data_IF_121018992141
#
_entry.id   IF_121018992141
#
_cell.length_a   1.000
_cell.length_b   1.000
_cell.length_c   1.000
_cell.angle_alpha   90.00
_cell.angle_beta   90.00
_cell.angle_gamma   90.00
#
_symmetry.space_group_name_H-M   'P 1'
#
loop_
_entity.id
_entity.type
_entity.pdbx_description
1 polymer ?
#
# COMPACT_ATOMS: atom_id res chain seq x y z
N UNK A 1 30.04 13.07 25.09
CA UNK A 1 30.45 11.60 25.92
C UNK A 1 28.83 11.21 26.04
N UNK A 2 28.27 10.46 25.20
CA UNK A 2 26.79 10.35 25.49
C UNK A 2 26.67 8.75 26.02
N UNK A 3 25.59 8.49 27.12
CA UNK A 3 25.08 7.48 27.48
C UNK A 3 24.17 6.75 26.76
N UNK A 4 24.64 5.53 26.45
CA UNK A 4 24.30 4.31 25.75
C UNK A 4 22.99 3.67 26.88
N UNK A 5 22.03 4.18 26.44
CA UNK A 5 21.15 3.20 27.38
C UNK A 5 20.96 2.03 26.77
N UNK A 6 21.48 1.25 27.35
CA UNK A 6 20.88 0.24 27.07
C UNK A 6 19.35 -0.43 27.98
N UNK A 7 18.59 -0.38 27.33
CA UNK A 7 17.16 -1.23 28.08
C UNK A 7 17.41 -2.89 27.96
N UNK A 8 18.27 -3.07 29.24
CA UNK A 8 18.42 -4.45 29.52
C UNK A 8 17.49 -4.41 30.42
N UNK A 9 16.75 -5.78 30.06
CA UNK A 9 15.51 -6.50 31.12
C UNK A 9 15.82 -5.59 32.41
N UNK A 10 15.02 -5.43 32.70
CA UNK A 10 15.21 -5.42 34.42
C UNK A 10 14.63 -6.46 35.17
N UNK A 11 14.40 -7.47 35.10
CA UNK A 11 13.60 -8.45 35.65
C UNK A 11 14.18 -8.73 36.55
N UNK A 12 13.68 -8.16 38.29
CA UNK A 12 13.62 -8.06 39.55
C UNK A 12 14.32 -9.76 39.62
N UNK A 13 13.99 -10.99 39.10
CA UNK A 13 13.65 -12.11 39.40
C UNK A 13 15.39 -12.53 38.93
N UNK A 14 16.03 -12.20 38.21
CA UNK A 14 17.61 -11.88 37.57
C UNK A 14 18.68 -11.75 38.69
N UNK A 15 18.23 -10.09 39.56
CA UNK A 15 19.01 -9.84 40.15
C UNK A 15 19.16 -10.52 41.88
N UNK A 16 17.79 -11.05 41.77
CA UNK A 16 17.87 -11.74 42.94
C UNK A 16 18.96 -13.49 42.92
N UNK A 17 19.20 -13.62 42.13
CA UNK A 17 19.80 -15.02 41.28
C UNK A 17 20.77 -14.64 41.69
N UNK A 18 21.57 -13.03 40.95
CA UNK A 18 23.01 -12.90 40.93
C UNK A 18 23.41 -12.74 42.69
N UNK A 19 22.49 -12.53 43.66
CA UNK A 19 22.64 -11.57 44.84
C UNK A 19 22.82 -12.99 45.13
N UNK A 20 21.59 -14.60 45.59
CA UNK A 20 21.76 -15.26 45.99
C UNK A 20 23.69 -16.01 45.65
N UNK A 21 24.31 -15.91 44.62
CA UNK A 21 25.57 -16.55 44.06
C UNK A 21 26.44 -15.39 45.07
N UNK A 22 26.27 -14.57 44.84
CA UNK A 22 27.59 -13.70 45.74
C UNK A 22 27.43 -13.67 46.88
N UNK A 23 26.36 -14.25 47.16
CA UNK A 23 25.96 -14.75 48.90
C UNK A 23 26.44 -15.61 48.98
N UNK A 24 27.22 -16.21 48.64
CA UNK A 24 27.41 -17.91 48.44
C UNK A 24 26.05 -19.08 48.73
N UNK A 25 24.90 -18.71 48.69
CA UNK A 25 24.15 -19.61 49.15
C UNK A 25 23.75 -20.11 47.76
N UNK A 26 23.94 -20.24 46.09
CA UNK A 26 23.79 -21.34 45.27
C UNK A 26 25.05 -21.15 44.99
N UNK A 27 25.63 -22.15 43.90
CA UNK A 27 26.63 -22.63 43.30
C UNK A 27 26.32 -22.33 42.08
N UNK A 28 27.80 -21.93 41.27
CA UNK A 28 27.53 -21.36 39.88
C UNK A 28 27.05 -21.98 38.99
N UNK A 29 26.19 -23.65 39.13
CA UNK A 29 25.90 -24.70 38.22
C UNK A 29 24.36 -24.36 38.36
N UNK A 30 23.71 -24.20 39.77
CA UNK A 30 22.63 -23.86 40.32
C UNK A 30 21.66 -22.59 39.56
N UNK A 31 23.13 -21.64 39.76
CA UNK A 31 22.81 -20.13 39.11
C UNK A 31 22.60 -20.56 37.52
N UNK A 32 23.37 -20.81 36.56
CA UNK A 32 23.10 -21.16 35.27
C UNK A 32 22.02 -21.61 35.03
N UNK A 33 21.36 -22.95 35.82
CA UNK A 33 19.96 -23.50 35.75
C UNK A 33 18.66 -22.47 35.61
N UNK A 34 19.18 -21.96 36.75
CA UNK A 34 17.81 -20.84 36.87
C UNK A 34 17.57 -19.67 36.29
N UNK A 35 18.88 -18.89 35.82
CA UNK A 35 19.00 -17.95 34.14
C UNK A 35 18.62 -19.17 33.00
N UNK A 36 18.87 -20.13 32.86
CA UNK A 36 18.22 -21.19 32.07
C UNK A 36 17.07 -20.60 31.63
N UNK A 37 16.04 -21.16 32.96
CA UNK A 37 15.03 -21.02 32.92
C UNK A 37 14.05 -20.26 33.05
N UNK A 38 14.70 -19.25 33.34
CA UNK A 38 14.49 -17.71 33.50
C UNK A 38 14.45 -16.98 32.18
N UNK A 39 15.12 -17.35 31.04
CA UNK A 39 15.06 -17.51 29.97
C UNK A 39 13.80 -18.10 29.11
N UNK A 40 14.10 -19.62 29.70
CA UNK A 40 12.86 -20.71 29.04
C UNK A 40 11.54 -20.12 29.07
N UNK A 41 11.61 -19.49 30.22
CA UNK A 41 10.11 -19.09 30.32
C UNK A 41 10.06 -17.37 30.13
N UNK A 42 10.55 -16.45 30.08
CA UNK A 42 10.78 -15.58 28.99
C UNK A 42 10.64 -15.68 27.63
N UNK A 43 10.36 -16.94 26.93
CA UNK A 43 10.33 -17.14 25.36
C UNK A 43 9.47 -18.18 25.19
N UNK A 44 8.29 -18.70 25.65
CA UNK A 44 7.68 -19.14 25.01
C UNK A 44 6.83 -17.84 24.37
N UNK A 45 6.37 -18.32 23.01
CA UNK A 45 5.60 -17.10 22.10
C UNK A 45 3.80 -17.26 22.78
N UNK A 46 3.93 -16.05 23.68
CA UNK A 46 2.60 -15.72 23.93
C UNK A 46 1.74 -15.35 22.89
N UNK A 47 1.26 -16.60 22.46
CA UNK A 47 -0.24 -16.28 21.52
C UNK A 47 -0.86 -14.75 21.53
N UNK A 48 -0.52 -14.26 21.04
CA UNK A 48 -1.41 -12.88 20.68
C UNK A 48 -2.57 -12.97 21.30
N UNK A 49 -3.39 -12.70 21.97
CA UNK A 49 -4.81 -13.25 22.03
C UNK A 49 -5.47 -13.38 20.66
N UNK A 50 -5.96 -14.61 20.47
CA UNK A 50 -6.10 -14.68 19.08
C UNK A 50 -6.72 -13.73 18.90
N UNK A 51 -6.73 -13.03 17.62
CA UNK A 51 -7.79 -12.43 16.71
C UNK A 51 -8.85 -13.11 16.34
N UNK A 52 -9.51 -13.19 17.03
CA UNK A 52 -10.91 -14.18 17.12
C UNK A 52 -11.75 -12.94 16.90
N UNK A 53 -11.86 -13.09 15.28
CA UNK A 53 -12.70 -12.47 13.93
C UNK A 53 -11.82 -11.76 12.70
N UNK A 54 -11.08 -11.63 12.95
CA UNK A 54 -10.56 -11.66 11.53
C UNK A 54 -9.83 -13.01 10.58
N UNK A 55 -10.34 -12.67 9.48
CA UNK A 55 -10.05 -13.99 8.37
C UNK A 55 -9.03 -14.18 8.41
N UNK A 56 -8.36 -15.32 8.22
CA UNK A 56 -6.81 -15.41 8.11
C UNK A 56 -6.33 -15.49 6.72
N UNK A 57 -5.13 -14.77 6.80
CA UNK A 57 -4.95 -14.77 5.21
C UNK A 57 -4.69 -15.82 4.17
N UNK A 58 -5.52 -16.24 3.07
CA UNK A 58 -5.07 -17.02 2.48
C UNK A 58 -3.60 -17.34 1.88
N UNK A 59 -3.80 -19.15 1.98
CA UNK A 59 -2.04 -19.13 1.91
C UNK A 59 -2.07 -19.31 0.41
N UNK A 60 -0.63 -19.32 -0.26
CA UNK A 60 0.01 -19.25 -1.56
C UNK A 60 -0.05 -20.73 -1.86
N UNK A 61 -0.95 -21.57 -2.47
CA UNK A 61 -0.83 -22.64 -2.84
C UNK A 61 -1.73 -22.83 -4.23
N UNK A 62 -1.52 -21.54 -4.83
CA UNK A 62 -2.39 -21.40 -6.19
C UNK A 62 -3.51 -22.30 -6.56
N UNK A 63 -4.32 -22.00 -7.88
CA UNK A 63 -5.89 -22.87 -7.69
C UNK A 63 -5.97 -22.97 -9.11
N UNK A 64 -6.21 -24.16 -9.80
CA UNK A 64 -6.94 -24.48 -10.77
C UNK A 64 -5.70 -25.09 -11.63
N UNK A 65 -4.91 -25.52 -11.34
CA UNK A 65 -3.11 -25.77 -12.06
C UNK A 65 -2.31 -23.87 -12.38
N UNK A 66 -3.21 -23.11 -11.57
CA UNK A 66 -2.31 -21.66 -11.48
C UNK A 66 -1.58 -21.31 -10.54
N UNK A 67 -0.02 -21.09 -10.87
CA UNK A 67 0.53 -20.04 -9.45
C UNK A 67 0.61 -18.88 -9.84
N UNK A 68 0.35 -18.37 -10.68
CA UNK A 68 0.72 -16.66 -11.36
C UNK A 68 -0.19 -16.15 -11.65
N UNK A 69 -0.49 -14.74 -11.89
CA UNK A 69 -1.89 -13.92 -12.99
C UNK A 69 -0.68 -12.85 -13.08
N UNK A 70 -0.10 -12.93 -14.32
CA UNK A 70 0.72 -11.41 -14.91
C UNK A 70 -0.23 -10.60 -15.72
N UNK A 71 -0.84 -9.38 -14.93
CA UNK A 71 -1.04 -8.24 -15.69
C UNK A 71 -0.70 -7.15 -16.24
N UNK A 72 -0.44 -7.17 -17.27
CA UNK A 72 0.29 -6.14 -18.08
C UNK A 72 -0.94 -5.05 -18.86
N UNK A 73 -0.80 -4.01 -18.30
CA UNK A 73 -1.41 -2.68 -18.88
C UNK A 73 -1.34 -1.58 -19.08
N UNK A 74 -1.29 -0.79 -20.07
CA UNK A 74 -1.03 0.57 -20.67
C UNK A 74 -2.02 1.57 -21.24
N UNK A 75 -1.94 2.52 -20.54
CA UNK A 75 -3.05 3.31 -20.41
C UNK A 75 -4.40 3.19 -19.99
N UNK A 76 -4.41 1.90 -18.94
CA UNK A 76 -5.95 1.66 -18.48
C UNK A 76 -5.82 1.60 -16.94
N UNK A 77 -7.13 1.95 -16.39
CA UNK A 77 -7.53 1.55 -15.18
C UNK A 77 -8.34 0.07 -14.82
N UNK A 78 -6.59 -0.29 -13.61
CA UNK A 78 -7.09 -2.06 -13.29
C UNK A 78 -7.21 -2.06 -11.99
N UNK A 79 -8.69 -2.87 -11.81
CA UNK A 79 -9.33 -2.96 -10.79
C UNK A 79 -8.88 -5.03 -10.41
N UNK A 80 -8.13 -5.27 -9.04
CA UNK A 80 -7.99 -6.41 -9.33
C UNK A 80 -8.56 -6.59 -8.07
N UNK A 81 -9.89 -7.78 -7.79
CA UNK A 81 -10.03 -7.62 -6.83
C UNK A 81 -9.93 -9.50 -6.15
N UNK A 82 -9.65 -9.73 -4.82
CA UNK A 82 -9.27 -11.07 -4.42
C UNK A 82 -10.73 -11.74 -4.22
N UNK A 83 -11.02 -12.89 -4.89
CA UNK A 83 -12.39 -13.46 -4.44
C UNK A 83 -12.17 -14.93 -4.53
N UNK A 84 -12.25 -15.43 -3.20
CA UNK A 84 -12.54 -17.46 -2.85
C UNK A 84 -13.80 -18.10 -4.24
N UNK A 85 -14.53 -17.36 -4.55
CA UNK A 85 -15.94 -17.77 -5.52
C UNK A 85 -15.42 -18.03 -7.15
N UNK A 86 -14.11 -17.51 -6.99
CA UNK A 86 -13.63 -17.86 -8.64
C UNK A 86 -12.62 -18.59 -8.39
N UNK A 87 -12.85 -19.80 -9.13
CA UNK A 87 -12.00 -21.01 -9.21
C UNK A 87 -10.34 -20.28 -9.76
N UNK A 88 -9.70 -19.44 -10.63
CA UNK A 88 -9.01 -18.96 -11.41
C UNK A 88 -9.02 -17.46 -11.18
N UNK A 89 -9.61 -16.85 -12.47
CA UNK A 89 -9.57 -16.12 -13.06
C UNK A 89 -10.96 -15.32 -13.80
N UNK A 90 -11.37 -14.69 -13.70
CA UNK A 90 -12.45 -13.89 -14.44
C UNK A 90 -12.01 -12.28 -14.52
N UNK A 91 -12.22 -12.16 -15.71
CA UNK A 91 -11.65 -10.50 -16.63
C UNK A 91 -13.15 -10.36 -17.00
N UNK A 92 -13.31 -8.72 -16.67
CA UNK A 92 -14.37 -8.03 -17.51
C UNK A 92 -13.51 -6.69 -17.98
N UNK A 93 -14.27 -6.24 -19.18
CA UNK A 93 -13.12 -5.00 -19.87
C UNK A 93 -12.39 -5.29 -21.14
N UNK A 94 -11.85 -5.04 -22.16
CA UNK A 94 -11.02 -4.94 -23.40
C UNK A 94 -9.48 -5.77 -22.79
N UNK A 95 -9.22 -7.06 -22.78
CA UNK A 95 -8.38 -7.45 -22.38
C UNK A 95 -7.76 -8.63 -23.86
N UNK A 96 -6.61 -9.39 -23.94
CA UNK A 96 -6.31 -10.16 -24.32
C UNK A 96 -5.79 -11.40 -23.50
N UNK A 97 -6.08 -12.56 -23.70
CA UNK A 97 -5.26 -13.64 -22.42
C UNK A 97 -4.50 -14.55 -23.33
N UNK A 98 -3.49 -14.76 -22.85
CA UNK A 98 -2.78 -15.73 -22.97
C UNK A 98 -2.42 -16.43 -21.59
N UNK A 99 -2.36 -17.65 -22.29
CA UNK A 99 -2.19 -19.45 -20.92
C UNK A 99 -0.34 -19.42 -21.38
N UNK A 100 0.30 -19.71 -20.08
CA UNK A 100 1.55 -19.84 -19.99
C UNK A 100 1.53 -21.15 -18.94
N UNK A 101 2.52 -21.86 -18.88
CA UNK A 101 2.98 -23.19 -18.55
C UNK A 101 2.45 -23.35 -17.01
N UNK A 102 3.04 -22.44 -16.32
CA UNK A 102 2.43 -22.13 -14.46
C UNK A 102 1.65 -20.99 -14.41
N UNK A 103 0.97 -20.21 -15.38
CA UNK A 103 0.23 -18.75 -15.09
C UNK A 103 -0.49 -18.32 -16.16
N UNK A 104 -1.54 -17.40 -15.83
CA UNK A 104 -1.78 -16.47 -16.63
C UNK A 104 -1.57 -14.86 -17.13
N UNK A 105 -1.08 -15.08 -18.76
CA UNK A 105 -1.01 -13.90 -19.24
C UNK A 105 -2.17 -12.65 -19.33
N UNK A 106 -2.26 -11.47 -18.92
CA UNK A 106 -3.68 -11.00 -19.06
C UNK A 106 -2.72 -9.30 -19.94
N UNK A 107 -3.17 -9.25 -20.61
CA UNK A 107 -2.54 -8.18 -21.58
C UNK A 107 -3.97 -6.76 -22.20
N UNK A 108 -4.24 -5.86 -21.49
CA UNK A 108 -4.92 -4.96 -21.56
C UNK A 108 -4.40 -3.50 -22.14
N UNK A 109 -4.78 -2.84 -23.69
CA UNK A 109 -4.15 -1.83 -24.10
C UNK A 109 -5.15 -0.78 -23.96
N UNK A 110 -5.37 0.49 -23.50
CA UNK A 110 -6.24 1.25 -23.48
C UNK A 110 -5.60 2.06 -24.53
N UNK A 111 -6.58 2.86 -25.32
CA UNK A 111 -6.31 3.61 -26.73
C UNK A 111 -6.51 5.06 -25.29
N UNK A 112 -4.64 5.62 -25.31
CA UNK A 112 -4.47 6.69 -25.30
C UNK A 112 -4.95 7.55 -26.58
N UNK A 113 -6.25 8.25 -26.47
CA UNK A 113 -6.43 8.78 -27.83
C UNK A 113 -5.89 10.52 -27.48
N UNK A 114 -5.38 11.29 -28.81
CA UNK A 114 -6.23 11.53 -29.70
C UNK A 114 -5.39 10.93 -31.14
N UNK A 115 -6.40 10.10 -32.15
CA UNK A 115 -5.64 9.70 -33.12
C UNK A 115 -5.08 10.84 -33.47
N UNK A 116 -3.06 10.79 -33.64
CA UNK A 116 -2.50 11.59 -34.20
C UNK A 116 -2.72 11.91 -35.92
N UNK A 117 -3.82 12.40 -35.88
CA UNK A 117 -4.52 13.22 -37.47
C UNK A 117 -5.90 14.25 -37.00
N UNK A 118 -5.54 15.26 -37.09
CA UNK A 118 -5.94 16.43 -37.14
C UNK A 118 -6.75 16.99 -35.76
N UNK A 119 -5.92 18.31 -35.65
CA UNK A 119 -6.36 18.93 -34.69
C UNK A 119 -8.29 19.71 -35.57
N UNK A 120 -9.05 19.35 -35.02
CA UNK A 120 -10.21 19.71 -35.30
C UNK A 120 -10.89 20.60 -34.10
N UNK A 121 -11.04 21.73 -34.59
CA UNK A 121 -11.62 22.85 -33.22
C UNK A 121 -12.83 22.71 -32.77
N UNK A 122 -13.55 22.78 -31.66
CA UNK A 122 -14.38 23.26 -31.11
C UNK A 122 -15.65 21.91 -30.74
N UNK A 123 -16.17 21.39 -29.57
CA UNK A 123 -17.16 21.25 -29.38
C UNK A 123 -16.74 20.74 -27.52
N UNK A 124 -17.67 21.94 -26.85
CA UNK A 124 -17.61 21.32 -25.31
C UNK A 124 -18.45 19.88 -24.79
N UNK A 125 -18.18 18.90 -24.52
CA UNK A 125 -19.09 17.59 -24.45
C UNK A 125 -19.72 17.67 -23.70
N UNK A 126 -21.18 17.54 -23.86
CA UNK A 126 -22.28 17.22 -23.13
C UNK A 126 -22.40 15.75 -22.68
N UNK A 127 -21.97 14.60 -22.89
CA UNK A 127 -22.29 13.68 -23.06
C UNK A 127 -21.47 12.50 -22.47
N UNK A 128 -21.97 11.41 -21.19
CA UNK A 128 -21.36 10.72 -20.62
C UNK A 128 -20.37 9.77 -22.00
N UNK A 129 -21.01 9.23 -22.85
CA UNK A 129 -20.51 8.54 -24.22
C UNK A 129 -19.43 8.94 -24.68
N UNK A 130 -18.89 10.43 -24.70
CA UNK A 130 -17.68 11.58 -25.13
C UNK A 130 -16.80 11.16 -24.19
N UNK A 131 -17.00 11.19 -23.16
CA UNK A 131 -15.87 10.88 -22.18
C UNK A 131 -15.09 9.21 -22.32
N UNK A 132 -15.76 8.31 -23.02
CA UNK A 132 -15.46 7.21 -23.27
C UNK A 132 -14.83 7.64 -24.58
N UNK A 133 -14.56 8.57 -25.64
CA UNK A 133 -13.72 8.72 -26.38
C UNK A 133 -12.31 9.56 -26.15
N UNK A 134 -12.39 10.21 -24.95
CA UNK A 134 -11.28 10.96 -24.29
C UNK A 134 -10.30 10.32 -23.87
N UNK A 135 -9.99 8.75 -24.32
CA UNK A 135 -8.68 8.06 -23.76
C UNK A 135 -8.60 7.47 -22.26
N UNK A 136 -10.68 7.75 -21.68
CA UNK A 136 -10.56 6.97 -20.49
C UNK A 136 -11.26 5.58 -20.74
N UNK A 137 -10.41 4.61 -21.06
CA UNK A 137 -11.37 3.30 -21.81
C UNK A 137 -11.93 2.93 -20.53
N UNK A 138 -12.73 1.49 -20.64
CA UNK A 138 -12.94 0.91 -19.54
C UNK A 138 -12.39 0.05 -18.80
N UNK A 139 -12.70 0.46 -17.58
CA UNK A 139 -11.84 -0.13 -16.32
C UNK A 139 -11.56 -1.45 -16.44
N UNK A 140 -10.51 -2.36 -16.68
CA UNK A 140 -10.47 -3.75 -16.54
C UNK A 140 -10.54 -4.08 -15.18
N UNK A 141 -10.99 -4.75 -14.87
CA UNK A 141 -12.07 -5.57 -13.57
C UNK A 141 -11.26 -6.99 -13.60
N UNK A 142 -10.25 -7.79 -12.97
CA UNK A 142 -9.65 -8.70 -12.64
C UNK A 142 -10.44 -9.59 -11.66
N UNK A 143 -11.50 -10.31 -11.26
CA UNK A 143 -11.33 -11.08 -10.27
C UNK A 143 -10.24 -12.31 -9.96
N UNK A 144 -9.80 -12.48 -8.93
CA UNK A 144 -8.66 -13.61 -9.26
C UNK A 144 -8.61 -14.24 -8.17
N UNK A 145 -8.28 -15.43 -7.61
CA UNK A 145 -8.63 -16.35 -6.52
C UNK A 145 -7.53 -16.03 -5.09
N UNK A 146 -7.52 -15.75 -3.92
CA UNK A 146 -6.74 -14.86 -3.51
C UNK A 146 -5.11 -15.77 -3.16
N UNK A 147 -5.32 -17.21 -2.91
CA UNK A 147 -4.52 -18.03 -3.23
C UNK A 147 -3.91 -18.07 -4.26
N UNK A 148 -3.50 -17.19 -5.69
CA UNK A 148 -2.90 -17.12 -6.77
C UNK A 148 -1.83 -15.85 -6.38
N UNK A 149 -0.77 -16.26 -6.70
CA UNK A 149 0.03 -14.56 -6.72
C UNK A 149 -0.62 -13.79 -8.19
N UNK A 150 -0.27 -12.54 -7.55
CA UNK A 150 -0.63 -11.62 -8.79
C UNK A 150 0.92 -10.90 -8.79
N UNK A 151 1.23 -10.88 -10.37
CA UNK A 151 1.93 -9.94 -10.69
C UNK A 151 1.25 -8.95 -11.54
N UNK A 152 1.48 -7.72 -11.63
CA UNK A 152 1.15 -6.61 -12.18
C UNK A 152 2.23 -5.26 -12.91
N UNK A 153 1.88 -5.10 -14.38
CA UNK A 153 3.10 -4.21 -14.99
C UNK A 153 1.99 -3.49 -15.43
N UNK A 154 1.93 -1.79 -15.26
CA UNK A 154 1.28 -0.45 -15.76
C UNK A 154 2.27 0.18 -16.35
N UNK A 155 2.00 0.87 -17.52
CA UNK A 155 2.23 2.14 -17.45
C UNK A 155 1.41 2.87 -18.06
N UNK A 156 1.28 4.17 -17.02
CA UNK A 156 -0.03 5.36 -17.82
C UNK A 156 -0.95 4.68 -17.03
N UNK A 157 -1.75 4.97 -15.99
CA UNK A 157 -3.09 4.74 -15.49
C UNK A 157 -2.61 4.39 -13.86
N UNK A 158 -4.04 3.60 -13.79
CA UNK A 158 -4.08 3.35 -12.13
C UNK A 158 -4.32 1.91 -12.03
N UNK A 159 -3.64 1.33 -10.61
CA UNK A 159 -3.76 0.52 -10.28
C UNK A 159 -4.82 0.16 -8.56
N UNK A 160 -5.68 -0.45 -8.67
CA UNK A 160 -6.47 -0.92 -7.48
C UNK A 160 -6.46 -2.43 -7.06
N UNK A 161 -6.00 -2.39 -5.95
CA UNK A 161 -6.58 -3.78 -5.60
C UNK A 161 -7.42 -3.44 -4.24
N UNK A 162 -8.46 -4.82 -3.89
CA UNK A 162 -9.08 -5.23 -3.33
C UNK A 162 -9.01 -6.57 -2.49
N UNK A 163 -8.33 -7.20 -1.26
CA UNK A 163 -8.21 -8.56 -0.99
C UNK A 163 -7.19 -9.50 -1.48
N UNK A 164 -6.42 -8.78 -2.08
CA UNK A 164 -5.29 -9.48 -2.57
C UNK A 164 -4.25 -9.79 -1.95
N UNK A 165 -3.78 -10.81 -1.14
CA UNK A 165 -2.75 -10.85 -0.16
C UNK A 165 -1.59 -11.02 -1.38
N UNK A 166 -1.40 -11.52 -1.73
CA UNK A 166 -0.25 -12.35 -2.41
C UNK A 166 0.16 -11.70 -3.98
N UNK A 167 1.45 -10.51 -3.62
CA UNK A 167 1.63 -9.67 -4.89
C UNK A 167 3.52 -10.38 -4.75
N UNK A 168 3.69 -10.51 -6.47
CA UNK A 168 4.86 -10.85 -6.92
C UNK A 168 5.66 -9.46 -7.22
N UNK A 169 5.82 -9.30 -8.40
CA UNK A 169 6.04 -8.19 -9.50
C UNK A 169 5.38 -7.23 -9.05
N UNK A 170 5.48 -6.04 -8.73
CA UNK A 170 4.65 -5.13 -9.39
C UNK A 170 5.37 -3.80 -9.62
N UNK A 171 5.05 -3.65 -10.90
CA UNK A 171 5.40 -2.17 -11.47
C UNK A 171 5.18 -1.08 -12.17
N UNK A 172 4.86 0.01 -11.69
CA UNK A 172 3.83 0.96 -12.52
C UNK A 172 4.89 1.98 -12.82
N UNK A 173 4.53 2.86 -13.70
CA UNK A 173 5.16 3.92 -14.90
C UNK A 173 3.91 4.68 -14.79
N UNK A 174 4.54 6.22 -14.07
CA UNK A 174 3.47 7.21 -14.51
C UNK A 174 2.26 6.78 -14.38
N UNK A 175 1.54 6.12 -12.99
CA UNK A 175 0.57 6.18 -12.44
C UNK A 175 -0.13 6.09 -10.88
N UNK A 176 -0.91 5.78 -10.43
CA UNK A 176 -1.14 5.68 -9.14
C UNK A 176 -1.72 4.26 -9.04
N UNK A 177 -0.95 3.46 -8.11
CA UNK A 177 -1.46 2.07 -7.47
C UNK A 177 -1.64 2.70 -5.36
N UNK A 178 -2.60 1.94 -5.70
CA UNK A 178 -3.47 1.66 -3.68
C UNK A 178 -3.55 -0.05 -4.15
N UNK A 179 -2.70 -0.53 -3.10
CA UNK A 179 -3.17 -1.81 -3.05
C UNK A 179 -4.01 -2.05 -1.54
N UNK A 180 -4.47 -2.71 -1.18
CA UNK A 180 -5.25 -3.48 -0.10
C UNK A 180 -5.06 -4.71 0.04
N UNK A 181 -4.72 -4.92 1.56
CA UNK A 181 -5.02 -5.94 2.35
C UNK A 181 -3.61 -7.39 1.86
N UNK A 182 -2.62 -6.03 1.65
CA UNK A 182 -1.14 -6.87 1.38
C UNK A 182 -0.66 -7.34 2.21
N UNK A 183 -0.66 -8.72 1.79
CA UNK A 183 0.28 -9.67 3.02
C UNK A 183 1.95 -9.78 3.03
N UNK A 184 2.04 -9.88 1.15
CA UNK A 184 3.22 -10.06 0.68
C UNK A 184 3.37 -8.96 -0.55
N UNK A 185 4.37 -8.55 -1.00
CA UNK A 185 4.78 -7.95 -2.08
C UNK A 185 6.43 -7.94 -2.21
N UNK A 186 7.06 -9.10 -3.04
CA UNK A 186 8.21 -9.58 -3.33
C UNK A 186 8.68 -8.21 -3.99
N UNK A 187 8.39 -7.74 -5.14
CA UNK A 187 9.35 -6.48 -5.66
C UNK A 187 8.19 -5.36 -6.33
N UNK A 188 7.66 -4.48 -5.51
CA UNK A 188 7.66 -3.02 -5.90
C UNK A 188 8.25 -2.44 -7.12
N UNK A 189 8.71 -1.59 -7.76
CA UNK A 189 8.77 -0.69 -8.65
C UNK A 189 7.84 0.48 -9.01
N UNK A 190 7.81 1.56 -8.58
CA UNK A 190 7.19 2.75 -8.55
C UNK A 190 7.55 4.05 -9.35
N UNK A 191 7.23 3.92 -10.58
CA UNK A 191 8.13 5.43 -11.33
C UNK A 191 7.39 6.37 -11.76
N UNK A 192 7.66 7.53 -11.39
CA UNK A 192 6.90 8.63 -11.53
C UNK A 192 5.13 8.86 -11.10
N UNK A 193 4.85 8.60 -10.01
CA UNK A 193 3.62 8.05 -9.46
C UNK A 193 3.77 8.39 -7.87
N UNK A 194 2.12 7.74 -7.59
CA UNK A 194 1.76 7.60 -6.40
C UNK A 194 1.37 6.23 -5.49
N UNK A 195 1.93 5.88 -4.85
CA UNK A 195 1.49 4.42 -4.34
C UNK A 195 1.22 4.60 -2.71
N UNK A 196 0.21 3.80 -2.77
CA UNK A 196 -0.34 3.46 -1.36
C UNK A 196 -0.07 1.95 -0.96
N UNK A 197 0.43 1.69 -0.28
CA UNK A 197 0.33 -0.11 0.22
C UNK A 197 -0.56 0.27 1.71
N UNK A 198 -1.51 -0.89 1.85
CA UNK A 198 -2.45 -1.09 2.88
C UNK A 198 -1.99 -2.45 2.85
N UNK A 199 -2.17 -2.95 4.70
CA UNK A 199 -2.12 -4.54 5.17
C UNK A 199 -1.35 -4.83 5.68
N UNK A 200 -1.07 -5.67 6.66
CA UNK A 200 -0.42 -7.08 7.59
C UNK A 200 1.09 -6.72 7.33
N UNK A 201 1.23 -6.88 5.69
CA UNK A 201 2.66 -7.41 5.23
C UNK A 201 3.40 -8.30 6.38
N UNK A 202 2.87 -9.69 6.78
CA UNK A 202 3.34 -10.49 7.57
C UNK A 202 4.30 -11.46 6.93
N UNK A 203 4.36 -11.24 6.16
CA UNK A 203 5.02 -12.76 4.91
C UNK A 203 6.45 -11.92 3.96
N UNK A 204 7.03 -13.02 3.89
CA UNK A 204 8.77 -13.16 2.92
C UNK A 204 9.50 -11.30 3.33
N UNK A 205 9.83 -11.41 1.96
CA UNK A 205 10.69 -10.72 1.81
C UNK A 205 10.34 -9.42 0.77
N UNK A 206 9.75 -8.51 0.81
CA UNK A 206 8.94 -7.21 0.70
C UNK A 206 9.78 -6.39 0.29
N UNK A 207 10.12 -6.22 -1.07
CA UNK A 207 10.87 -4.94 -1.40
C UNK A 207 10.57 -4.19 -2.09
N UNK A 208 10.35 -2.53 -1.48
CA UNK A 208 9.50 -1.48 -2.72
C UNK A 208 10.24 -0.49 -3.06
N UNK A 209 10.61 0.08 -4.46
CA UNK A 209 11.32 1.29 -5.01
C UNK A 209 10.71 2.25 -5.47
N UNK A 210 11.03 3.33 -4.81
CA UNK A 210 10.33 4.53 -5.51
C UNK A 210 10.68 5.37 -6.33
N UNK A 211 10.95 5.94 -7.65
CA UNK A 211 12.23 6.81 -8.31
C UNK A 211 11.29 8.06 -8.01
N UNK A 212 10.69 8.08 -8.55
CA UNK A 212 9.88 9.48 -7.95
C UNK A 212 8.36 9.95 -7.91
N UNK A 213 8.24 10.34 -6.95
CA UNK A 213 6.49 10.90 -6.64
C UNK A 213 6.99 10.38 -5.04
N UNK A 214 5.44 9.67 -4.49
CA UNK A 214 4.81 9.57 -3.04
C UNK A 214 4.59 8.05 -2.77
N UNK A 215 5.48 7.66 -1.70
CA UNK A 215 4.83 6.27 -0.95
C UNK A 215 4.25 6.30 -0.09
N UNK A 216 2.77 5.70 0.47
CA UNK A 216 2.73 5.91 1.74
C UNK A 216 2.22 4.40 2.27
N UNK A 217 2.76 3.47 2.92
CA UNK A 217 3.04 2.59 3.61
C UNK A 217 1.64 2.74 4.73
N UNK A 218 0.61 1.66 5.07
CA UNK A 218 -0.32 1.68 6.11
C UNK A 218 -0.16 0.16 6.75
N UNK A 219 0.85 0.00 7.86
CA UNK A 219 0.66 -1.27 8.51
C UNK A 219 -0.64 -1.17 9.17
N UNK A 220 -1.47 -2.56 8.98
CA UNK A 220 -2.65 -2.74 9.55
C UNK A 220 -2.70 -3.85 10.69
N UNK A 221 -3.58 -3.94 11.62
CA UNK A 221 -3.65 -5.36 12.21
C UNK A 221 -2.74 -6.56 11.74
N UNK A 222 -2.32 -7.13 12.85
CA UNK A 222 -1.08 -8.70 12.37
C UNK A 222 -0.01 -8.08 11.72
N UNK A 223 -0.12 -7.22 11.56
CA UNK A 223 1.77 -6.43 11.10
C UNK A 223 2.40 -7.06 11.95
N UNK A 224 3.60 -8.07 10.96
CA UNK A 224 4.74 -8.60 11.54
C UNK A 224 5.83 -8.22 10.98
N UNK A 225 6.33 -7.80 11.27
CA UNK A 225 7.58 -6.97 10.27
C UNK A 225 9.06 -6.26 10.35
N UNK A 226 9.67 -6.22 10.35
CA UNK A 226 11.05 -5.25 10.40
C UNK A 226 10.98 -4.49 9.11
N UNK A 227 10.86 -2.86 9.57
CA UNK A 227 10.88 -1.87 8.65
C UNK A 227 12.18 -1.20 8.25
N UNK A 228 12.83 -1.25 6.99
CA UNK A 228 14.42 -0.22 6.59
C UNK A 228 14.02 0.60 5.30
N UNK A 229 14.02 1.98 5.73
CA UNK A 229 14.05 2.69 4.84
C UNK A 229 15.35 3.92 4.40
N UNK A 230 15.37 3.59 3.27
CA UNK A 230 16.33 4.69 2.78
C UNK A 230 15.90 5.86 1.73
N UNK A 231 15.96 6.98 1.47
CA UNK A 231 15.53 7.96 0.22
C UNK A 231 17.16 9.01 0.32
N UNK A 232 17.55 8.92 -1.24
CA UNK A 232 18.58 9.30 -1.89
C UNK A 232 18.38 10.89 -1.56
N UNK A 233 17.40 11.63 -2.22
CA UNK A 233 16.50 12.60 -2.56
C UNK A 233 15.35 12.94 -2.14
N UNK A 234 15.04 12.86 -0.90
CA UNK A 234 13.73 13.05 -0.78
C UNK A 234 13.41 12.65 1.07
N UNK A 235 12.32 12.84 1.62
CA UNK A 235 11.98 12.25 3.00
C UNK A 235 11.24 11.40 3.22
N UNK A 236 11.64 10.62 4.44
CA UNK A 236 10.93 9.21 5.04
C UNK A 236 10.04 10.30 6.30
N UNK A 237 9.08 9.36 6.55
CA UNK A 237 8.13 9.78 7.39
C UNK A 237 8.00 8.44 8.21
N UNK A 238 8.24 8.51 9.49
CA UNK A 238 8.51 7.77 10.36
C UNK A 238 6.86 7.19 11.29
N UNK A 239 6.65 6.55 11.53
CA UNK A 239 4.75 6.55 12.51
C UNK A 239 5.29 6.87 13.79
N UNK A 240 4.38 7.97 14.25
CA UNK A 240 4.00 8.80 15.26
C UNK A 240 5.52 10.10 15.96
N UNK A 241 5.90 10.35 14.53
CA UNK A 241 6.21 11.54 14.24
C UNK A 241 7.31 12.35 15.36
N UNK A 242 7.83 11.58 16.48
CA UNK A 242 9.13 12.39 16.83
C UNK A 242 10.37 12.04 16.51
N UNK A 243 10.65 12.46 15.17
CA UNK A 243 11.80 13.28 14.60
C UNK A 243 12.84 12.31 14.82
N UNK A 244 12.73 10.89 15.13
CA UNK A 244 13.82 10.32 14.77
C UNK A 244 13.82 9.68 13.72
N UNK A 245 15.38 9.74 13.25
CA UNK A 245 16.03 8.71 12.53
C UNK A 245 15.80 7.28 12.91
N UNK A 246 15.07 6.60 12.22
CA UNK A 246 15.40 4.94 12.18
C UNK A 246 16.06 4.28 11.41
N UNK A 247 17.09 3.51 11.67
CA UNK A 247 17.71 2.24 10.73
C UNK A 247 17.01 1.55 10.36
N UNK A 248 16.13 1.27 11.40
CA UNK A 248 15.05 0.05 11.30
C UNK A 248 13.81 0.19 11.98
N UNK A 249 12.93 -0.41 11.99
CA UNK A 249 11.79 -0.35 12.82
C UNK A 249 10.79 -1.66 13.03
N UNK A 250 10.37 -2.06 13.84
CA UNK A 250 10.24 -3.49 13.76
C UNK A 250 8.40 -3.41 14.62
N UNK A 251 7.80 -4.27 13.56
CA UNK A 251 6.27 -4.23 14.54
C UNK A 251 5.99 -5.47 14.29
N UNK A 252 5.77 -6.16 15.44
CA UNK A 252 5.18 -7.53 15.81
C UNK A 252 6.41 -8.03 16.69
N UNK A 253 6.79 -9.41 15.84
CA UNK A 253 7.95 -9.55 16.19
C UNK A 253 9.19 -9.34 15.09
N UNK A 254 8.76 -8.92 13.92
CA UNK A 254 9.92 -8.76 12.89
C UNK A 254 9.58 -9.72 12.04
N UNK A 255 8.76 -10.82 11.97
CA UNK A 255 9.03 -12.36 10.86
C UNK A 255 8.91 -12.02 9.34
N UNK A 256 8.54 -10.65 9.27
CA UNK A 256 8.91 -10.08 7.40
C UNK A 256 9.92 -9.10 7.65
N UNK A 257 10.38 -8.97 6.41
CA UNK A 257 11.12 -7.94 5.66
C UNK A 257 10.82 -6.94 5.04
N UNK A 258 10.75 -5.79 5.11
CA UNK A 258 10.15 -4.65 4.29
C UNK A 258 11.10 -3.57 3.87
N UNK A 259 11.59 -3.92 3.01
CA UNK A 259 12.82 -2.98 2.44
C UNK A 259 12.71 -1.82 1.40
N UNK A 260 12.65 -0.58 2.00
CA UNK A 260 11.82 0.33 1.32
C UNK A 260 12.84 1.38 0.89
N UNK A 261 13.27 1.52 -0.49
CA UNK A 261 13.97 2.48 -1.24
C UNK A 261 13.27 3.65 -2.13
N UNK A 262 13.48 4.85 -2.14
CA UNK A 262 13.57 5.96 -2.39
C UNK A 262 14.76 6.62 -3.54
N UNK A 263 14.48 7.18 -4.70
CA UNK A 263 15.37 8.48 -4.93
C UNK A 263 15.28 9.66 -4.92
N UNK A 264 13.84 10.21 -5.42
CA UNK A 264 13.12 11.22 -5.36
C UNK A 264 11.98 11.27 -5.20
N UNK A 265 11.92 11.02 -3.92
CA UNK A 265 9.75 10.09 -3.21
C UNK A 265 10.07 11.03 -2.35
N UNK A 266 8.40 11.37 -1.37
CA UNK A 266 8.66 10.78 0.02
C UNK A 266 8.07 9.90 0.48
N UNK A 267 8.48 9.19 1.34
CA UNK A 267 7.59 7.68 1.82
C UNK A 267 7.55 8.10 3.13
N UNK A 268 6.12 7.75 3.42
CA UNK A 268 5.56 7.98 4.83
C UNK A 268 5.04 6.40 5.25
N UNK A 269 5.61 6.17 5.83
CA UNK A 269 5.34 4.73 7.05
C UNK A 269 4.41 5.34 8.04
N UNK A 270 3.08 4.47 7.90
CA UNK A 270 2.08 4.75 9.15
C UNK A 270 1.58 2.92 9.76
N UNK A 271 2.11 3.31 11.66
CA UNK A 271 1.34 2.36 11.75
C UNK A 271 0.20 2.60 12.57
N UNK A 272 -1.16 2.12 12.13
CA UNK A 272 -2.72 2.23 12.24
C UNK A 272 -2.87 1.65 13.54
N UNK A 273 -2.05 0.51 13.91
CA UNK A 273 -2.27 -0.25 15.25
C UNK A 273 -1.88 0.73 16.43
N UNK A 274 -0.37 1.10 16.21
CA UNK A 274 0.20 1.71 17.22
C UNK A 274 -0.14 3.14 17.48
N UNK A 275 -0.91 4.07 16.11
CA UNK A 275 -1.05 5.14 15.83
C UNK A 275 -2.31 5.37 15.52
N UNK A 276 -3.63 5.01 15.83
CA UNK A 276 -4.96 5.11 14.45
C UNK A 276 -5.29 6.85 14.73
N UNK A 277 -4.44 7.70 14.96
CA UNK A 277 -4.37 8.83 14.56
C UNK A 277 -4.09 9.54 13.11
N UNK A 278 -2.80 8.32 12.82
CA UNK A 278 -2.50 8.58 11.76
C UNK A 278 -3.57 8.18 10.50
N UNK A 279 -4.43 7.50 10.67
CA UNK A 279 -5.64 6.86 9.81
C UNK A 279 -6.09 8.34 8.85
N UNK A 280 -6.71 8.89 9.70
CA UNK A 280 -7.53 10.47 9.70
C UNK A 280 -6.85 11.19 9.15
N UNK A 281 -5.17 11.26 8.87
CA UNK A 281 -4.71 12.47 8.32
C UNK A 281 -4.28 12.11 6.80
N UNK A 282 -5.37 13.21 5.96
CA UNK A 282 -5.06 13.14 4.89
C UNK A 282 -3.85 13.13 3.79
N UNK A 283 -3.97 12.03 3.36
CA UNK A 283 -2.76 12.15 2.17
C UNK A 283 -2.50 13.41 1.26
N UNK A 284 -0.98 13.16 1.06
CA UNK A 284 -0.54 14.42 0.02
C UNK A 284 -1.45 14.08 -0.86
N UNK A 285 -1.78 13.16 -1.87
CA UNK A 285 -2.26 13.13 -2.88
C UNK A 285 -3.62 13.36 -2.60
N UNK A 286 -4.13 13.18 -1.47
CA UNK A 286 -5.51 13.79 -1.35
C UNK A 286 -6.14 15.31 -0.82
N UNK A 287 -5.02 15.71 -0.16
CA UNK A 287 -5.06 17.00 0.05
C UNK A 287 -4.71 17.95 -1.23
N UNK A 288 -4.01 17.74 -2.29
CA UNK A 288 -3.73 18.24 -3.29
C UNK A 288 -5.52 18.19 -4.86
N UNK A 289 -5.85 16.63 -4.22
CA UNK A 289 -7.81 16.38 -4.86
C UNK A 289 -8.75 17.28 -4.01
N UNK A 290 -8.39 17.54 -3.05
CA UNK A 290 -9.52 18.22 -1.91
C UNK A 290 -9.20 19.71 -2.28
N UNK A 291 -8.43 20.14 -2.18
CA UNK A 291 -7.55 21.42 -3.33
C UNK A 291 -8.37 21.73 -4.47
N UNK A 292 -8.78 21.07 -5.12
CA UNK A 292 -8.30 20.71 -6.58
C UNK A 292 -10.23 20.91 -6.66
N UNK A 293 -10.72 20.28 -5.78
CA UNK A 293 -12.52 20.32 -5.58
C UNK A 293 -12.85 21.39 -4.91
N UNK A 294 -12.31 21.74 -3.95
CA UNK A 294 -13.07 22.87 -3.84
C UNK A 294 -12.91 24.61 -4.49
N UNK A 295 -11.62 24.60 -5.36
CA UNK A 295 -11.14 25.24 -7.01
C UNK A 295 -12.35 25.09 -7.50
N UNK A 296 -12.77 23.97 -7.45
CA UNK A 296 -13.53 24.01 -8.76
C UNK A 296 -15.25 24.05 -8.06
N UNK A 297 -15.72 24.05 -6.70
CA UNK A 297 -16.86 24.79 -6.31
C UNK A 297 -16.81 25.82 -6.43
N UNK A 298 -15.81 26.83 -5.70
CA UNK A 298 -16.10 28.20 -5.78
C UNK A 298 -16.10 28.54 -7.51
N UNK A 299 -15.55 27.97 -8.74
CA UNK A 299 -15.64 28.33 -9.77
C UNK A 299 -16.60 28.48 -10.33
N UNK A 300 -17.86 26.65 -9.91
CA UNK A 300 -18.98 26.82 -10.20
C UNK A 300 -20.02 27.51 -9.41
N UNK A 301 -19.51 28.62 -8.31
CA UNK A 301 -20.43 29.17 -7.80
C UNK A 301 -20.13 30.60 -8.02
N UNK A 302 -19.48 31.09 -8.68
CA UNK A 302 -18.67 31.87 -9.21
C UNK A 302 -19.55 32.38 -10.46
N UNK A 303 -19.77 30.98 -11.05
CA UNK A 303 -20.49 31.11 -12.41
C UNK A 303 -21.61 31.12 -12.15
N UNK A 304 -22.31 30.34 -11.08
CA UNK A 304 -23.56 30.04 -10.80
C UNK A 304 -24.35 32.06 -10.79
N UNK A 305 -23.06 32.72 -10.02
CA UNK A 305 -24.09 33.93 -9.76
C UNK A 305 -23.75 35.43 -10.74
N UNK A 306 -22.24 35.07 -11.79
CA UNK A 306 -23.00 35.16 -12.90
C UNK A 306 -23.56 35.07 -14.32
N UNK A 307 -24.39 34.31 -14.19
CA UNK A 307 -25.63 33.32 -14.92
C UNK A 307 -26.83 34.49 -14.16
N UNK A 308 -26.85 34.73 -13.35
CA UNK A 308 -28.11 35.33 -12.22
C UNK A 308 -28.24 36.96 -12.57
N UNK A 309 -26.89 37.35 -12.35
CA UNK A 309 -26.35 39.20 -12.30
C UNK A 309 -27.05 39.24 -14.30
N UNK A 310 -27.06 38.07 -15.13
CA UNK A 310 -27.43 38.84 -16.37
C UNK A 310 -29.18 39.05 -16.63
N UNK A 311 -29.37 38.31 -16.26
CA UNK A 311 -31.00 38.65 -16.91
C UNK A 311 -31.93 39.89 -16.43
N UNK A 312 -31.04 40.83 -15.29
CA UNK A 312 -32.04 41.78 -14.92
C UNK A 312 -31.76 43.04 -15.35
N UNK A 313 -30.71 43.07 -16.95
CA UNK A 313 -30.73 44.09 -17.42
C UNK A 313 -30.91 44.25 -19.23
N UNK A 314 -31.57 43.53 -19.41
CA UNK A 314 -32.11 43.51 -20.53
C UNK A 314 -33.60 43.69 -20.51
N UNK A 315 -33.95 44.31 -20.13
CA UNK A 315 -35.53 44.75 -20.06
C UNK A 315 -36.06 46.74 -19.24
N UNK A 316 -35.13 47.31 -19.94
CA UNK A 316 -35.87 48.81 -19.58
C UNK A 316 -34.87 49.66 -20.63
N UNK A 317 -35.55 49.30 -21.95
CA UNK A 317 -35.73 50.23 -22.77
C UNK A 317 -36.54 49.90 -24.32
N UNK A 318 -38.01 50.60 -24.10
CA UNK A 318 -38.78 50.93 -24.99
C UNK A 318 -40.38 51.14 -23.78
N UNK A 319 -40.72 52.47 -23.93
CA UNK A 319 -41.76 53.23 -23.76
C UNK A 319 -41.25 54.34 -23.59
#
# INVERSE_FOLDING_TARGET
MTPYIDVMSDSPKLDAILSELAGGVIDTAEASRRIAALRQGGDEPAALPATEGLEPIPELTGSGGMRSVTITATGQRVRVIGDEAVTTVTISGPHTVRRTADGLAITATGRLGPSVKGFSPVHPPRTASDLKQLGLGPALEVRVNPHIQVNAQLSGGSLRSQDVPHWGRVRVSAGATRLRGVAQLNDGLFQAGSATVNGPVSLGLNTIRVESGSLIVELTERADVSLSATNQLGVVRWPGEKGGHFDEYVVGHGLARLELSGVMSRIAIRDLVAFPEEADRPTASERVRDGARVVVTKIRDAQAAHTDGGQDAAGAEEE
#
